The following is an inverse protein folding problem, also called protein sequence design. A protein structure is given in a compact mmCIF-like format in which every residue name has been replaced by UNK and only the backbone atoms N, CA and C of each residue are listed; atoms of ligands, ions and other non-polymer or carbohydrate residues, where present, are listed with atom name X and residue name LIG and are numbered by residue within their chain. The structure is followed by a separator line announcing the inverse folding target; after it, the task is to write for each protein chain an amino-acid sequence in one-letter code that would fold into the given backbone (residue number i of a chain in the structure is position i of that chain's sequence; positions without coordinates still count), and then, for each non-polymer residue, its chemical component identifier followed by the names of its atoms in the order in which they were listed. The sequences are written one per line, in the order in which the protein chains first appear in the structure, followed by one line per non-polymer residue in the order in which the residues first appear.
data_IF_667368385824
#
_entry.id   IF_667368385824
#
_cell.length_a   1.000
_cell.length_b   1.000
_cell.length_c   1.000
_cell.angle_alpha   90.00
_cell.angle_beta   90.00
_cell.angle_gamma   90.00
#
_symmetry.space_group_name_H-M   'P 1'
#
loop_
_entity.id
_entity.type
_entity.pdbx_description
1 polymer ?
#
# COMPACT_ATOMS: atom_id res chain seq x y z
N UNK A 1 -4.89 28.08 10.86
CA UNK A 1 -5.33 27.17 9.64
C UNK A 1 -4.57 27.87 8.92
N UNK A 2 -3.86 27.47 8.00
CA UNK A 2 -2.99 27.86 6.49
C UNK A 2 -4.12 27.72 5.75
N UNK A 3 -4.51 29.20 4.72
CA UNK A 3 -4.90 29.06 3.55
C UNK A 3 -5.29 27.51 2.57
N UNK A 4 -6.51 27.34 2.47
CA UNK A 4 -6.45 26.31 1.45
C UNK A 4 -6.34 26.68 -0.01
N UNK A 5 -5.09 26.30 -0.41
CA UNK A 5 -4.65 26.45 -2.09
C UNK A 5 -5.65 25.69 -2.52
N UNK A 6 -6.26 26.50 -3.98
CA UNK A 6 -6.61 26.23 -5.16
C UNK A 6 -5.50 24.83 -5.61
N UNK A 7 -5.77 23.86 -6.43
CA UNK A 7 -4.57 22.64 -6.65
C UNK A 7 -5.24 22.28 -8.43
N UNK A 8 -3.99 21.59 -8.68
CA UNK A 8 -4.37 21.48 -10.31
C UNK A 8 -3.84 20.10 -10.82
N UNK A 9 -4.72 18.83 -10.93
CA UNK A 9 -4.06 18.08 -11.10
C UNK A 9 -3.45 17.61 -12.90
N UNK A 10 -2.74 16.83 -13.55
CA UNK A 10 -2.37 16.62 -14.66
C UNK A 10 -1.76 15.03 -14.98
N UNK A 11 -1.89 14.35 -16.02
CA UNK A 11 -1.18 12.85 -16.30
C UNK A 11 0.35 13.81 -16.71
N UNK A 12 0.88 12.42 -16.13
CA UNK A 12 2.17 12.26 -16.02
C UNK A 12 2.56 10.54 -16.29
N UNK A 13 3.52 10.05 -17.17
CA UNK A 13 4.16 9.07 -17.29
C UNK A 13 5.70 8.54 -17.09
N UNK A 14 6.25 7.33 -17.26
CA UNK A 14 7.60 7.15 -17.58
C UNK A 14 7.72 6.30 -17.56
N UNK A 15 8.87 5.58 -18.32
CA UNK A 15 8.74 3.57 -18.70
C UNK A 15 9.93 2.92 -18.06
N UNK A 16 9.94 2.00 -17.19
CA UNK A 16 10.14 1.03 -16.54
C UNK A 16 10.40 -0.29 -17.74
N UNK A 17 11.70 -0.45 -18.38
CA UNK A 17 11.47 -2.24 -18.62
C UNK A 17 10.56 -2.01 -19.99
N UNK A 18 10.09 -0.76 -20.78
CA UNK A 18 9.72 -0.84 -22.07
C UNK A 18 7.94 -1.02 -21.88
N UNK A 19 7.53 -0.69 -20.46
CA UNK A 19 6.68 -0.73 -20.03
C UNK A 19 6.54 0.30 -19.49
N UNK A 20 5.36 1.45 -20.16
CA UNK A 20 4.88 2.82 -19.68
C UNK A 20 4.26 2.56 -18.35
N UNK A 21 4.07 3.62 -17.08
CA UNK A 21 4.00 3.69 -16.13
C UNK A 21 3.15 5.25 -15.86
N UNK A 22 1.72 5.30 -15.50
CA UNK A 22 1.23 6.16 -15.79
C UNK A 22 1.00 7.08 -14.38
N UNK A 23 0.76 7.96 -14.00
CA UNK A 23 0.21 8.60 -12.91
C UNK A 23 -0.19 9.85 -12.90
N UNK A 24 -0.90 10.67 -12.09
CA UNK A 24 -1.79 11.67 -11.90
C UNK A 24 -0.58 12.65 -10.88
N UNK A 25 -0.22 13.62 -11.24
CA UNK A 25 0.46 15.03 -10.25
C UNK A 25 -0.49 15.83 -10.30
N UNK A 26 -0.42 15.98 -8.64
CA UNK A 26 -1.65 17.22 -8.37
C UNK A 26 -0.78 18.30 -7.60
N UNK A 27 -0.51 19.48 -7.82
CA UNK A 27 0.08 20.61 -6.92
C UNK A 27 -0.80 21.78 -6.84
N UNK A 28 0.06 22.70 -6.12
CA UNK A 28 -0.96 23.80 -5.59
C UNK A 28 -1.19 24.80 -6.80
N UNK A 29 -2.19 25.78 -7.04
CA UNK A 29 -1.70 26.68 -7.66
C UNK A 29 -1.31 27.78 -6.92
N UNK A 30 -0.57 28.63 -8.05
CA UNK A 30 0.16 30.32 -6.90
C UNK A 30 1.19 29.70 -6.77
N UNK A 31 1.83 28.73 -5.67
CA UNK A 31 2.91 28.31 -5.08
C UNK A 31 3.80 27.64 -5.59
N UNK A 32 5.15 28.22 -5.50
CA UNK A 32 6.70 27.25 -5.34
C UNK A 32 6.35 26.67 -4.46
N UNK A 33 6.10 25.13 -4.02
CA UNK A 33 6.47 24.10 -2.86
C UNK A 33 7.68 23.23 -3.29
N UNK A 34 8.48 22.88 -2.33
CA UNK A 34 9.19 21.70 -1.98
C UNK A 34 8.65 20.66 -1.35
N UNK A 35 7.84 20.81 -1.02
CA UNK A 35 7.11 19.68 -0.19
C UNK A 35 6.30 18.47 -1.58
N UNK A 36 6.91 17.21 -1.74
CA UNK A 36 6.20 16.39 -1.92
C UNK A 36 6.20 14.90 -1.11
N UNK A 37 4.74 14.22 -1.95
CA UNK A 37 4.36 13.32 -1.67
C UNK A 37 4.14 12.12 -2.48
N UNK A 38 4.96 11.04 -3.02
CA UNK A 38 4.54 9.98 -2.98
C UNK A 38 4.18 8.61 -3.05
N UNK A 39 2.95 8.57 -3.90
CA UNK A 39 1.97 7.64 -3.22
C UNK A 39 2.16 5.51 -3.70
N UNK A 40 2.30 5.05 -2.77
CA UNK A 40 2.69 3.69 -3.38
C UNK A 40 1.02 2.96 -2.80
N UNK A 41 0.59 2.35 -3.55
CA UNK A 41 -0.57 1.14 -3.28
C UNK A 41 -0.42 0.22 -3.31
N UNK A 42 -1.24 -0.36 -2.46
CA UNK A 42 -1.60 -1.35 -1.55
C UNK A 42 -1.31 -2.88 -2.80
N UNK A 43 -1.49 -4.00 -2.30
CA UNK A 43 -1.39 -5.24 -2.96
C UNK A 43 -2.80 -5.44 -4.07
N UNK A 44 -2.68 -6.70 -5.17
CA UNK A 44 -3.52 -7.11 -6.09
C UNK A 44 -3.21 -5.94 -7.11
N UNK A 45 -4.45 -5.80 -7.85
CA UNK A 45 -4.68 -4.53 -9.27
C UNK A 45 -5.25 -3.31 -8.71
N UNK A 46 -4.53 -2.83 -7.52
CA UNK A 46 -5.09 -1.65 -7.41
C UNK A 46 -4.01 -0.44 -7.74
N UNK A 47 -4.98 0.54 -8.44
CA UNK A 47 -4.88 1.77 -8.73
C UNK A 47 -4.59 2.50 -8.14
N UNK A 48 -4.26 4.01 -8.96
CA UNK A 48 -3.34 5.42 -8.25
C UNK A 48 -4.38 5.61 -7.07
N UNK A 49 -5.44 5.43 -6.93
CA UNK A 49 -6.49 5.86 -6.29
C UNK A 49 -6.83 5.07 -4.88
N UNK A 50 -5.65 3.86 -5.32
CA UNK A 50 -6.18 2.74 -3.82
C UNK A 50 -7.59 1.88 -4.09
N UNK A 51 -8.07 2.25 -5.71
CA UNK A 51 -9.57 1.57 -5.74
C UNK A 51 -9.14 0.29 -6.91
N UNK A 52 -9.93 -1.22 -6.46
CA UNK A 52 -9.57 -2.30 -7.03
C UNK A 52 -10.53 -2.72 -7.82
N UNK A 53 -10.12 -3.15 -9.06
CA UNK A 53 -11.58 -3.64 -9.74
C UNK A 53 -12.11 -4.94 -8.99
N UNK A 54 -11.52 -5.24 -8.34
CA UNK A 54 -12.09 -6.43 -7.79
C UNK A 54 -13.16 -6.24 -6.49
N UNK A 55 -13.11 -4.86 -5.99
CA UNK A 55 -13.81 -4.12 -5.25
C UNK A 55 -14.84 -2.82 -5.88
N UNK A 56 -16.00 -3.09 -5.20
CA UNK A 56 -17.44 -1.63 -5.57
C UNK A 56 -16.75 -0.23 -5.44
N UNK A 57 -17.06 0.55 -6.09
CA UNK A 57 -16.92 2.33 -5.97
C UNK A 57 -15.60 2.62 -6.57
N UNK A 58 -15.73 4.30 -7.02
CA UNK A 58 -14.39 4.51 -7.39
C UNK A 58 -13.51 5.80 -6.10
N UNK A 59 -14.75 6.13 -5.40
CA UNK A 59 -14.28 7.02 -4.55
C UNK A 59 -13.03 6.64 -3.89
N UNK A 60 -11.76 6.43 -4.36
CA UNK A 60 -10.41 6.27 -3.95
C UNK A 60 -9.80 7.12 -2.91
N UNK A 61 -9.23 6.55 -1.63
CA UNK A 61 -8.32 7.36 -0.77
C UNK A 61 -7.58 7.77 -0.50
N UNK A 62 -6.88 7.65 -2.08
CA UNK A 62 -5.35 8.02 -2.35
C UNK A 62 -5.75 9.36 -2.99
N UNK A 63 -6.75 9.24 -4.11
CA UNK A 63 -7.05 10.72 -4.51
C UNK A 63 -7.47 11.55 -3.30
N UNK A 64 -8.38 11.10 -2.50
CA UNK A 64 -8.57 12.04 -1.54
C UNK A 64 -7.92 12.63 -0.35
N UNK A 65 -6.69 12.06 0.07
CA UNK A 65 -5.61 12.49 0.83
C UNK A 65 -4.74 13.39 -0.22
N UNK A 66 -4.67 13.01 -1.61
CA UNK A 66 -3.66 13.76 -2.37
C UNK A 66 -4.39 15.02 -2.22
N UNK A 67 -5.41 15.45 -2.50
CA UNK A 67 -6.44 16.60 -2.52
C UNK A 67 -6.10 17.49 -1.47
N UNK A 68 -6.68 16.94 -0.25
CA UNK A 68 -6.22 17.94 0.84
C UNK A 68 -4.98 17.79 1.55
N UNK A 69 -3.71 16.92 0.88
CA UNK A 69 -2.36 17.56 1.00
C UNK A 69 -2.34 18.50 -0.23
N UNK A 70 -2.78 18.54 -1.31
CA UNK A 70 -2.19 19.71 -1.87
C UNK A 70 -3.02 20.97 -1.47
N UNK A 71 -4.32 20.48 -1.18
CA UNK A 71 -4.57 21.77 0.00
C UNK A 71 -3.74 22.58 0.32
N UNK A 72 -2.86 21.79 1.21
CA UNK A 72 -2.11 22.03 2.13
C UNK A 72 -0.23 22.65 1.73
N UNK A 73 -0.66 22.93 0.22
CA UNK A 73 1.15 23.12 -0.14
C UNK A 73 2.00 21.81 -0.40
N UNK A 74 1.60 20.88 -0.93
CA UNK A 74 2.47 19.67 -1.08
C UNK A 74 1.92 19.30 -2.51
N UNK A 75 3.15 19.06 -3.27
CA UNK A 75 2.82 18.07 -4.31
C UNK A 75 2.84 16.85 -4.29
N UNK A 76 1.87 16.23 -4.97
CA UNK A 76 1.20 14.78 -5.22
C UNK A 76 1.73 14.09 -6.02
N UNK A 77 2.27 12.84 -5.85
CA UNK A 77 2.16 11.68 -7.03
C UNK A 77 1.93 10.85 -6.31
N UNK A 78 0.47 10.06 -7.49
CA UNK A 78 -0.43 8.83 -7.55
C UNK A 78 0.18 7.74 -8.75
N UNK A 79 0.50 6.67 -8.80
CA UNK A 79 0.48 6.28 -9.73
C UNK A 79 0.12 4.70 -10.25
N UNK A 80 -0.43 4.15 -11.06
CA UNK A 80 -0.79 2.62 -11.13
C UNK A 80 0.40 2.09 -11.56
N UNK A 81 0.78 1.29 -10.76
CA UNK A 81 1.58 0.46 -10.51
C UNK A 81 1.61 -0.85 -11.52
N UNK A 82 2.90 -1.89 -11.92
CA UNK A 82 1.76 -2.57 -12.96
C UNK A 82 0.66 -3.41 -12.76
N UNK A 83 0.40 -3.91 -13.74
CA UNK A 83 -0.91 -5.00 -13.45
C UNK A 83 -2.31 -3.89 -12.97
N UNK A 84 -1.78 -2.63 -12.64
CA UNK A 84 -3.26 -1.66 -12.35
C UNK A 84 -3.63 -0.84 -13.27
N UNK A 85 -4.65 -0.32 -12.93
CA UNK A 85 -4.97 0.98 -13.51
C UNK A 85 -5.85 0.98 -14.95
N UNK A 86 -6.22 2.29 -15.66
CA UNK A 86 -7.39 2.21 -17.00
C UNK A 86 -6.58 1.29 -17.93
N UNK A 87 -5.68 1.46 -18.07
CA UNK A 87 -4.11 1.54 -18.88
C UNK A 87 -3.55 0.03 -19.06
N UNK A 88 -4.02 -1.02 -18.14
CA UNK A 88 -3.55 -2.13 -17.90
C UNK A 88 -3.59 -3.01 -19.40
N UNK A 89 -4.92 -2.80 -20.55
CA UNK A 89 -4.94 -3.66 -21.21
C UNK A 89 -3.83 -3.48 -22.32
N UNK A 90 -3.07 -2.09 -22.36
CA UNK A 90 -1.73 -2.17 -23.19
C UNK A 90 -0.84 -2.14 -22.89
N UNK A 91 -0.20 -2.83 -21.33
CA UNK A 91 0.81 -3.26 -21.08
C UNK A 91 0.76 -4.33 -20.66
N UNK A 92 -0.57 -5.38 -20.73
CA UNK A 92 -0.64 -6.91 -20.03
C UNK A 92 0.11 -7.97 -20.81
N UNK A 93 -0.17 -7.89 -22.17
CA UNK A 93 1.24 -8.40 -22.99
C UNK A 93 2.52 -8.49 -22.65
N UNK A 94 3.33 -7.66 -22.40
CA UNK A 94 4.59 -7.15 -22.13
C UNK A 94 4.80 -7.38 -20.63
N UNK A 95 4.02 -7.74 -19.01
CA UNK A 95 4.14 -7.82 -18.74
C UNK A 95 4.66 -9.27 -17.78
N UNK A 96 4.40 -10.06 -18.66
CA UNK A 96 4.28 -11.48 -18.19
C UNK A 96 5.83 -11.94 -18.23
N UNK A 97 5.89 -12.61 -16.93
CA UNK A 97 7.12 -12.70 -16.23
C UNK A 97 8.13 -11.38 -15.76
N UNK A 98 7.59 -9.78 -15.84
CA UNK A 98 8.38 -8.66 -15.45
C UNK A 98 7.35 -8.26 -14.25
N UNK A 99 6.88 -9.05 -13.75
CA UNK A 99 7.02 -8.39 -12.41
C UNK A 99 7.30 -8.66 -11.43
N UNK A 100 8.11 -8.47 -10.62
CA UNK A 100 8.75 -9.01 -9.47
C UNK A 100 9.16 -7.72 -8.91
N UNK A 101 9.88 -7.96 -7.28
CA UNK A 101 10.27 -6.90 -6.31
C UNK A 101 11.08 -6.00 -6.97
N UNK A 102 12.07 -6.32 -7.94
CA UNK A 102 13.00 -5.05 -8.79
C UNK A 102 12.12 -3.94 -9.56
N UNK A 103 10.75 -4.46 -10.11
CA UNK A 103 10.10 -3.78 -11.00
C UNK A 103 9.39 -2.73 -10.21
N UNK A 104 9.25 -3.28 -9.25
CA UNK A 104 8.42 -2.29 -8.12
C UNK A 104 9.26 -1.03 -7.76
N UNK A 105 10.23 -1.39 -7.62
CA UNK A 105 11.43 -0.73 -7.16
C UNK A 105 11.63 0.78 -8.59
N UNK A 106 12.36 -0.17 -9.48
CA UNK A 106 12.50 1.12 -10.46
C UNK A 106 10.82 1.52 -11.18
N UNK A 107 9.80 1.24 -10.91
CA UNK A 107 8.49 2.14 -10.79
C UNK A 107 8.77 3.21 -9.76
N UNK A 108 8.80 2.73 -8.46
CA UNK A 108 9.02 3.88 -7.77
C UNK A 108 10.29 4.82 -7.77
N UNK A 109 11.45 4.61 -8.25
CA UNK A 109 12.51 5.19 -8.55
C UNK A 109 11.67 6.45 -9.66
N UNK A 110 11.01 5.82 -10.65
CA UNK A 110 10.37 6.18 -11.62
C UNK A 110 9.88 7.93 -11.19
N UNK A 111 8.35 7.40 -10.23
CA UNK A 111 7.96 7.85 -9.47
C UNK A 111 9.00 9.21 -8.80
N UNK A 112 9.44 9.10 -8.18
CA UNK A 112 10.52 9.87 -7.51
C UNK A 112 10.95 10.93 -7.95
N UNK A 113 11.84 10.23 -9.77
CA UNK A 113 12.60 11.22 -10.29
C UNK A 113 11.20 11.94 -10.97
N UNK A 114 10.23 11.59 -11.79
CA UNK A 114 8.67 11.91 -12.06
C UNK A 114 8.88 13.37 -11.25
N UNK A 115 8.54 13.23 -9.64
CA UNK A 115 8.13 14.27 -8.68
C UNK A 115 9.54 15.08 -9.13
N UNK A 116 10.80 14.61 -8.87
CA UNK A 116 11.67 16.05 -8.82
C UNK A 116 11.37 16.82 -9.85
N UNK A 117 11.34 16.45 -11.35
CA UNK A 117 11.12 17.28 -12.35
C UNK A 117 10.29 18.01 -11.95
N UNK A 118 9.05 18.18 -11.54
CA UNK A 118 8.39 19.46 -10.99
C UNK A 118 8.25 20.17 -9.39
N UNK A 119 9.34 19.54 -8.67
CA UNK A 119 9.69 20.52 -7.89
C UNK A 119 10.93 21.72 -8.32
N UNK A 120 10.48 22.91 -8.13
CA UNK A 120 11.58 23.84 -8.59
C UNK A 120 12.84 24.52 -7.49
N UNK A 121 12.73 24.00 -6.23
CA UNK A 121 13.25 23.42 -5.21
C UNK A 121 13.65 22.59 -4.54
N UNK A 122 14.68 22.47 -3.82
CA UNK A 122 15.20 21.49 -2.86
C UNK A 122 14.59 20.52 -2.83
N UNK A 123 15.22 18.75 -3.24
CA UNK A 123 14.01 18.28 -3.21
C UNK A 123 14.17 16.83 -2.08
N UNK A 124 14.61 18.11 -0.83
CA UNK A 124 14.80 17.54 0.41
C UNK A 124 13.61 17.30 1.27
N UNK A 125 12.60 17.48 0.81
CA UNK A 125 11.35 17.30 1.50
C UNK A 125 9.98 16.85 0.49
N UNK A 126 10.76 15.27 0.30
CA UNK A 126 9.90 14.11 -0.11
C UNK A 126 9.41 13.52 0.40
N UNK A 127 8.62 13.09 0.54
CA UNK A 127 8.17 11.80 1.55
C UNK A 127 7.45 10.78 0.61
N UNK A 128 7.10 9.33 1.16
CA UNK A 128 6.23 8.33 0.86
C UNK A 128 5.11 8.26 1.79
N UNK A 129 3.94 8.30 1.23
CA UNK A 129 2.80 7.51 1.50
C UNK A 129 1.95 6.58 0.72
N UNK A 130 2.41 5.53 1.82
CA UNK A 130 2.06 3.88 1.41
C UNK A 130 0.29 3.43 1.90
N UNK A 131 -0.02 2.44 1.60
CA UNK A 131 -0.71 1.57 2.35
C UNK A 131 -0.83 0.05 1.87
N UNK A 132 -0.78 -0.85 2.69
CA UNK A 132 -0.94 -2.05 3.14
C UNK A 132 0.24 -2.31 2.40
N UNK A 133 0.60 -3.51 1.37
CA UNK A 133 1.95 -3.61 0.92
C UNK A 133 2.57 -2.46 0.08
N UNK A 134 2.37 -1.97 0.04
CA UNK A 134 2.93 -0.23 -0.41
C UNK A 134 4.11 -0.18 0.46
N UNK A 135 3.74 -0.70 1.87
CA UNK A 135 4.75 -0.21 2.87
C UNK A 135 6.04 -1.08 2.53
N UNK A 136 5.92 -2.09 2.12
CA UNK A 136 7.26 -2.79 2.10
C UNK A 136 7.72 -2.37 0.67
N UNK A 137 7.06 -2.13 0.02
CA UNK A 137 8.19 -1.56 -1.82
C UNK A 137 8.62 -0.13 -1.52
N UNK A 138 7.85 1.00 -0.49
CA UNK A 138 8.89 1.76 0.02
C UNK A 138 9.41 1.76 1.06
N UNK A 139 9.79 0.81 1.95
CA UNK A 139 10.52 0.70 3.01
C UNK A 139 11.97 0.07 2.01
N UNK A 140 11.39 -1.00 0.73
CA UNK A 140 12.41 -1.84 0.36
C UNK A 140 12.83 -0.74 -1.14
N UNK A 141 12.60 0.71 -1.05
CA UNK A 141 13.04 1.47 -1.64
C UNK A 141 14.31 2.64 -0.99
N UNK A 142 13.71 2.40 0.43
CA UNK A 142 14.39 3.31 1.19
C UNK A 142 15.58 2.60 2.09
N UNK A 143 15.64 1.36 1.99
CA UNK A 143 16.94 0.84 2.40
C UNK A 143 18.00 0.51 0.92
N UNK A 144 17.43 0.24 -0.29
CA UNK A 144 18.57 0.07 -1.17
C UNK A 144 18.64 1.14 -1.97
N UNK A 145 17.84 2.54 -1.80
CA UNK A 145 18.38 3.47 -2.74
C UNK A 145 19.66 4.46 -2.19
N UNK A 146 20.24 4.87 -3.11
CA UNK A 146 21.83 5.94 -2.88
C UNK A 146 21.37 6.98 -2.58
N UNK A 147 20.70 7.59 -3.53
CA UNK A 147 20.06 8.75 -3.32
C UNK A 147 18.55 9.38 -3.98
N UNK A 148 18.18 10.18 -4.22
CA UNK A 148 16.73 10.33 -3.65
C UNK A 148 16.05 9.72 -2.59
N UNK A 149 16.38 9.12 -1.24
CA UNK A 149 15.40 9.21 -0.18
C UNK A 149 14.50 9.80 0.37
N UNK A 150 13.52 9.23 0.24
CA UNK A 150 12.37 9.95 1.10
C UNK A 150 12.84 10.53 2.65
N UNK A 151 12.65 11.87 2.90
CA UNK A 151 12.89 12.48 3.85
C UNK A 151 11.98 12.25 5.30
N UNK A 152 10.78 10.95 4.97
CA UNK A 152 10.11 10.45 5.72
C UNK A 152 8.94 10.09 5.19
N UNK A 153 8.69 8.47 5.68
CA UNK A 153 7.63 7.52 5.33
C UNK A 153 6.36 7.58 6.32
N UNK A 154 5.56 7.53 6.02
CA UNK A 154 4.08 7.21 5.96
C UNK A 154 3.47 5.97 6.10
N UNK A 155 3.58 4.75 6.72
CA UNK A 155 3.25 3.64 6.45
C UNK A 155 1.71 3.22 7.01
N UNK A 156 0.87 2.90 6.32
CA UNK A 156 -0.88 2.91 6.72
C UNK A 156 -0.79 1.61 6.16
N UNK A 157 -1.80 0.83 7.09
CA UNK A 157 -2.33 -0.80 6.90
C UNK A 157 -1.16 -1.69 6.84
N UNK A 158 0.08 -0.89 7.17
CA UNK A 158 1.46 -1.89 7.05
C UNK A 158 1.26 -3.27 7.95
N UNK A 159 1.82 -4.57 6.80
CA UNK A 159 1.66 -5.33 7.71
C UNK A 159 3.31 -5.71 8.43
N UNK A 160 3.37 -5.95 9.66
CA UNK A 160 4.53 -6.34 10.43
C UNK A 160 4.75 -7.47 10.44
N UNK A 161 3.36 -8.95 10.11
CA UNK A 161 4.10 -10.26 9.71
C UNK A 161 4.52 -10.54 8.01
N UNK A 162 4.91 -11.52 7.66
CA UNK A 162 5.25 -11.77 6.43
C UNK A 162 3.86 -11.68 5.38
N UNK A 163 3.66 -11.32 3.94
CA UNK A 163 2.68 -10.85 3.49
C UNK A 163 1.66 -12.46 3.68
N UNK A 164 2.68 -13.94 3.42
CA UNK A 164 2.47 -14.91 3.76
C UNK A 164 1.48 -15.20 5.08
N UNK A 165 1.75 -15.08 5.47
CA UNK A 165 1.24 -15.27 7.25
C UNK A 165 0.03 -14.25 7.39
N UNK A 166 -0.06 -12.78 7.05
CA UNK A 166 -1.28 -12.22 6.72
C UNK A 166 -2.28 -12.91 5.79
N UNK A 167 -2.09 -13.31 4.80
CA UNK A 167 -2.82 -13.86 3.78
C UNK A 167 -3.34 -15.35 4.19
N UNK A 168 -2.47 -16.01 5.40
CA UNK A 168 -2.70 -17.43 5.93
C UNK A 168 -3.82 -17.29 7.20
N UNK A 169 -3.48 -15.92 7.73
CA UNK A 169 -4.62 -16.03 8.85
C UNK A 169 -5.96 -15.17 8.23
N UNK A 170 -5.73 -14.37 7.11
CA UNK A 170 -7.43 -13.81 6.82
C UNK A 170 -8.09 -15.24 5.88
N UNK A 171 -7.19 -16.38 5.32
CA UNK A 171 -8.17 -17.49 4.83
C UNK A 171 -8.27 -18.41 5.98
N UNK A 172 -7.64 -18.47 7.26
CA UNK A 172 -8.10 -19.47 8.43
C UNK A 172 -9.25 -18.46 9.05
N UNK A 173 -9.56 -16.78 8.91
CA UNK A 173 -10.90 -16.58 9.37
C UNK A 173 -11.82 -16.64 8.53
N UNK A 174 -11.59 -16.81 6.79
CA UNK A 174 -12.71 -17.42 6.02
C UNK A 174 -13.24 -19.12 6.19
N UNK A 175 -12.24 -19.43 6.62
CA UNK A 175 -12.72 -21.12 7.06
C UNK A 175 -13.31 -21.43 7.97
N UNK A 176 -13.07 -20.61 9.23
CA UNK A 176 -13.54 -20.80 10.62
C UNK A 176 -15.09 -21.40 10.65
N UNK A 177 -15.98 -21.02 9.89
CA UNK A 177 -17.60 -21.27 10.17
C UNK A 177 -17.44 -22.49 9.49
N UNK A 178 -16.45 -23.38 8.81
CA UNK A 178 -17.21 -24.72 8.08
C UNK A 178 -16.31 -25.92 8.95
N UNK A 179 -17.24 -26.89 8.88
CA UNK A 179 -17.20 -27.94 9.41
C UNK A 179 -15.70 -28.91 9.67
N UNK A 180 -14.88 -28.55 8.29
CA UNK A 180 -13.69 -29.24 8.26
C UNK A 180 -12.74 -28.02 8.18
N UNK A 181 -12.69 -26.79 8.76
CA UNK A 181 -11.80 -25.77 8.78
C UNK A 181 -10.16 -25.48 9.11
N UNK A 182 -10.01 -26.63 9.56
CA UNK A 182 -8.63 -27.02 10.42
C UNK A 182 -7.88 -28.37 9.07
N UNK A 183 -8.26 -29.08 8.34
CA UNK A 183 -8.37 -29.66 7.18
C UNK A 183 -8.50 -28.99 5.92
N UNK A 184 -9.13 -28.33 6.08
CA UNK A 184 -9.13 -26.96 4.55
C UNK A 184 -7.88 -26.19 4.71
N UNK A 185 -7.60 -25.62 6.14
CA UNK A 185 -6.49 -25.27 6.39
C UNK A 185 -5.44 -25.73 6.17
N UNK A 186 -4.85 -27.46 6.17
CA UNK A 186 -4.10 -27.98 6.14
C UNK A 186 -3.47 -28.05 4.43
N UNK A 187 -4.59 -28.11 4.09
CA UNK A 187 -4.92 -28.26 2.53
C UNK A 187 -4.04 -26.52 2.01
N UNK A 188 -4.42 -26.01 1.97
CA UNK A 188 -3.91 -24.31 2.02
C UNK A 188 -2.60 -24.51 2.22
N UNK A 189 -2.10 -24.79 3.63
CA UNK A 189 -0.41 -24.72 3.78
C UNK A 189 -0.16 -25.71 2.92
N UNK A 190 -0.31 -26.95 2.64
CA UNK A 190 0.61 -27.53 1.63
C UNK A 190 0.26 -26.84 0.03
N UNK A 191 -0.05 -26.25 -0.25
CA UNK A 191 -0.15 -25.66 -1.59
C UNK A 191 0.38 -24.55 -1.26
N UNK A 192 0.59 -23.70 -0.58
CA UNK A 192 1.76 -22.30 -0.14
C UNK A 192 3.09 -23.27 -0.04
N UNK A 193 3.01 -24.24 0.93
CA UNK A 193 4.47 -24.83 0.86
C UNK A 193 5.03 -25.05 -0.77
N UNK A 194 4.29 -25.92 -1.29
CA UNK A 194 4.62 -26.06 -2.62
C UNK A 194 5.00 -24.65 -3.54
N UNK A 195 4.17 -23.96 -3.51
CA UNK A 195 4.32 -22.43 -4.16
C UNK A 195 5.36 -22.11 -3.75
N UNK A 196 6.13 -21.80 -2.44
CA UNK A 196 7.14 -21.25 -1.94
C UNK A 196 8.56 -21.57 -2.30
N UNK A 197 8.51 -23.11 -2.62
CA UNK A 197 9.32 -24.03 -2.85
C UNK A 197 9.96 -23.93 -4.39
N UNK A 198 9.17 -23.31 -5.05
CA UNK A 198 8.85 -23.19 -6.69
C UNK A 198 8.40 -24.13 -7.33
N UNK A 199 7.59 -25.38 -6.57
CA UNK A 199 6.59 -26.34 -7.05
C UNK A 199 5.55 -25.99 -7.91
N UNK A 200 5.11 -26.76 -8.91
CA UNK A 200 3.74 -26.32 -9.55
C UNK A 200 2.56 -26.36 -8.28
N UNK A 201 1.47 -25.35 -8.25
CA UNK A 201 0.36 -26.03 -7.34
C UNK A 201 -0.42 -26.10 -8.38
N UNK A 202 -1.06 -27.48 -7.54
CA UNK A 202 -2.64 -27.81 -7.51
C UNK A 202 -3.22 -27.97 -6.67
N UNK A 203 -4.22 -26.58 -6.37
CA UNK A 203 -5.05 -26.90 -5.22
C UNK A 203 -6.17 -27.64 -4.81
N UNK A 204 -6.32 -28.24 -3.42
CA UNK A 204 -7.03 -29.05 -3.53
C UNK A 204 -8.31 -28.87 -3.54
N UNK A 205 -9.20 -29.57 -4.20
CA UNK A 205 -10.37 -29.67 -5.11
C UNK A 205 -11.65 -29.24 -3.74
N UNK A 206 -11.12 -29.82 -2.10
CA UNK A 206 -12.03 -29.44 -0.84
C UNK A 206 -12.06 -28.45 -0.62
N UNK A 207 -10.78 -27.35 -1.22
CA UNK A 207 -10.80 -25.64 -0.73
C UNK A 207 -11.95 -24.74 -1.51
N UNK A 208 -12.64 -24.55 -0.73
CA UNK A 208 -13.82 -23.34 -1.75
C UNK A 208 -12.94 -22.62 -3.12
N UNK A 209 -13.84 -22.25 -3.77
CA UNK A 209 -13.67 -22.17 -5.02
C UNK A 209 -12.84 -20.39 -5.34
N UNK A 210 -13.33 -19.71 -4.30
CA UNK A 210 -12.24 -18.43 -4.15
C UNK A 210 -11.28 -18.94 -3.77
N UNK A 211 -10.65 -19.64 -2.90
CA UNK A 211 -9.42 -20.15 -2.12
C UNK A 211 -9.00 -20.28 -3.57
N UNK A 212 -9.22 -21.38 -3.95
CA UNK A 212 -8.61 -22.14 -5.32
C UNK A 212 -8.48 -20.91 -6.41
N UNK A 213 -9.50 -20.06 -7.08
CA UNK A 213 -8.80 -19.29 -7.80
C UNK A 213 -7.82 -17.85 -6.90
N UNK A 214 -7.71 -18.10 -5.83
CA UNK A 214 -6.46 -16.82 -5.26
C UNK A 214 -5.39 -17.97 -5.47
N UNK A 215 -5.09 -18.63 -5.08
CA UNK A 215 -4.10 -20.07 -5.15
C UNK A 215 -3.56 -19.78 -6.94
N UNK A 216 -4.47 -20.36 -7.46
CA UNK A 216 -4.20 -20.39 -9.26
C UNK A 216 -3.72 -18.79 -9.36
N UNK A 217 -4.25 -17.66 -9.32
CA UNK A 217 -3.89 -16.50 -9.63
C UNK A 217 -2.49 -15.93 -8.90
N UNK A 218 -1.81 -16.23 -7.73
CA UNK A 218 -0.69 -16.39 -7.14
C UNK A 218 0.41 -16.87 -7.94
N UNK A 219 0.00 -17.65 -8.41
CA UNK A 219 1.19 -18.73 -9.42
C UNK A 219 0.76 -18.81 -10.72
N UNK A 220 0.15 -17.56 -11.22
CA UNK A 220 0.07 -16.89 -12.70
C UNK A 220 1.20 -16.89 -13.21
N UNK A 221 1.99 -17.14 -14.45
CA UNK A 221 2.95 -16.31 -15.52
C UNK A 221 2.88 -14.84 -15.10
N UNK A 222 1.75 -14.38 -14.94
CA UNK A 222 1.42 -12.93 -15.15
C UNK A 222 1.74 -12.46 -13.76
N UNK A 223 1.81 -13.29 -12.49
CA UNK A 223 2.06 -12.53 -11.08
C UNK A 223 3.77 -13.19 -11.06
N UNK A 224 3.90 -13.53 -11.39
CA UNK A 224 5.43 -14.48 -11.30
C UNK A 224 6.82 -13.67 -11.89
N UNK A 225 7.78 -13.51 -10.99
CA UNK A 225 8.41 -13.84 -9.76
C UNK A 225 7.87 -13.33 -8.89
N UNK A 226 7.00 -11.90 -8.80
CA UNK A 226 6.54 -11.35 -7.84
C UNK A 226 5.79 -11.72 -6.61
N UNK A 227 4.74 -12.36 -6.74
CA UNK A 227 3.94 -12.79 -5.68
C UNK A 227 4.81 -13.78 -4.91
N UNK A 228 5.99 -14.69 -5.54
CA UNK A 228 6.63 -15.66 -4.87
C UNK A 228 7.81 -14.73 -3.61
N UNK A 229 8.29 -13.77 -4.47
CA UNK A 229 9.65 -12.80 -3.76
C UNK A 229 8.30 -12.01 -2.60
N UNK A 230 7.07 -11.25 -3.04
CA UNK A 230 6.31 -10.66 -1.98
C UNK A 230 6.49 -11.78 -0.41
N UNK A 231 5.84 -13.20 -0.97
CA UNK A 231 5.21 -13.58 0.34
C UNK A 231 6.11 -14.04 1.18
N UNK A 232 7.34 -13.84 1.37
CA UNK A 232 8.54 -14.35 2.73
C UNK A 232 8.76 -12.40 3.13
N UNK A 233 8.35 -11.57 2.09
CA UNK A 233 8.85 -10.17 2.89
C UNK A 233 7.64 -9.50 3.89
N UNK A 234 8.31 -8.83 4.80
CA UNK A 234 7.34 -7.78 5.72
C UNK A 234 8.15 -6.43 6.15
N UNK A 235 6.95 -5.60 6.35
CA UNK A 235 7.61 -4.78 7.04
C UNK A 235 8.73 -4.13 7.87
N UNK A 236 8.40 -5.03 9.02
CA UNK A 236 9.51 -5.23 10.15
C UNK A 236 11.20 -5.45 10.28
N UNK A 237 11.25 -6.05 8.88
CA UNK A 237 12.71 -6.84 8.60
C UNK A 237 13.36 -5.03 8.05
N UNK A 238 12.11 -4.41 7.48
CA UNK A 238 12.55 -3.18 6.59
C UNK A 238 12.88 -2.15 7.59
N UNK A 239 11.69 -1.82 8.34
CA UNK A 239 11.73 -0.63 9.27
C UNK A 239 12.88 -0.49 10.27
N UNK A 240 13.34 -1.60 10.69
CA UNK A 240 14.63 -1.93 11.72
C UNK A 240 15.81 -1.13 11.06
N UNK A 241 15.28 -1.42 9.62
CA UNK A 241 17.00 -0.55 8.91
C UNK A 241 17.05 0.97 8.32
N UNK A 242 15.88 1.26 8.37
CA UNK A 242 15.37 2.85 8.02
C UNK A 242 16.04 3.77 8.99
N UNK A 243 16.47 4.79 8.63
CA UNK A 243 16.99 5.86 9.76
C UNK A 243 16.11 7.20 9.86
N UNK A 244 15.50 7.46 8.22
CA UNK A 244 14.40 8.49 8.73
C UNK A 244 13.18 8.47 9.12
N UNK A 245 12.54 9.34 9.53
CA UNK A 245 11.73 9.64 10.49
C UNK A 245 10.46 8.55 9.59
N UNK A 246 9.37 7.47 10.36
CA UNK A 246 8.77 6.86 9.78
C UNK A 246 7.10 7.46 10.88
N UNK A 247 6.18 7.42 10.07
CA UNK A 247 4.61 7.09 10.91
C UNK A 247 3.86 5.48 10.54
N UNK A 248 3.73 4.95 11.65
CA UNK A 248 3.15 3.82 11.26
C UNK A 248 1.84 4.01 11.85
N UNK A 249 0.93 3.68 10.89
CA UNK A 249 -0.24 4.05 11.07
C UNK A 249 -1.40 2.56 10.99
N UNK A 250 -2.19 1.84 11.99
CA UNK A 250 -2.89 1.07 11.18
C UNK A 250 -4.47 1.27 12.27
N UNK A 251 -5.47 1.57 11.50
CA UNK A 251 -6.88 1.77 12.14
C UNK A 251 -7.32 0.42 12.49
N UNK A 252 -7.88 0.78 14.00
CA UNK A 252 -8.44 -0.09 14.93
C UNK A 252 -9.90 -0.78 13.97
N UNK A 253 -10.26 -0.35 12.68
CA UNK A 253 -11.37 -1.30 12.02
C UNK A 253 -10.80 -1.55 11.03
N UNK A 254 -9.65 -1.57 11.10
CA UNK A 254 -8.80 -2.72 9.89
C UNK A 254 -8.89 -4.25 9.84
N UNK A 255 -9.58 -4.88 8.88
CA UNK A 255 -9.94 -6.05 9.26
C UNK A 255 -9.13 -6.85 8.50
N UNK A 256 -8.00 -6.40 7.25
CA UNK A 256 -7.19 -6.77 6.65
C UNK A 256 -5.58 -7.21 7.32
N UNK A 257 -5.26 -6.08 8.11
CA UNK A 257 -4.12 -5.93 8.85
C UNK A 257 -4.87 -5.48 10.64
N UNK A 258 -3.86 -6.26 11.00
CA UNK A 258 -4.64 -6.46 12.48
C UNK A 258 -3.58 -5.63 13.20
N UNK A 259 -4.30 -4.78 13.88
CA UNK A 259 -3.42 -3.56 14.76
C UNK A 259 -2.93 -3.92 15.66
N UNK A 260 -3.14 -5.11 16.81
CA UNK A 260 -2.42 -5.42 17.67
C UNK A 260 -1.35 -6.15 17.28
N UNK A 261 -1.09 -6.99 16.22
CA UNK A 261 -0.81 -8.49 16.28
C UNK A 261 0.31 -7.89 15.08
N UNK A 262 -0.02 -6.62 13.97
CA UNK A 262 0.96 -6.54 12.86
C UNK A 262 1.60 -5.37 13.54
N UNK A 263 0.80 -4.10 14.61
CA UNK A 263 1.24 -2.94 15.29
C UNK A 263 2.57 -4.09 16.11
N UNK A 264 2.09 -4.41 17.00
CA UNK A 264 3.10 -5.36 17.80
C UNK A 264 4.35 -5.43 17.42
N UNK A 265 4.37 -6.13 15.99
CA UNK A 265 5.60 -6.84 15.36
C UNK A 265 6.18 -5.80 15.05
N UNK A 266 5.80 -4.75 14.67
CA UNK A 266 6.46 -3.41 14.09
C UNK A 266 6.90 -2.57 15.28
N UNK A 267 6.39 -2.47 16.76
CA UNK A 267 7.09 -2.08 17.76
C UNK A 267 7.79 -2.87 18.10
N UNK A 268 8.33 -4.14 18.24
CA UNK A 268 9.13 -4.72 18.69
C UNK A 268 10.48 -4.59 17.51
N UNK A 269 9.92 -4.38 16.49
CA UNK A 269 11.31 -4.38 15.16
C UNK A 269 11.40 -3.12 15.30
N UNK A 270 11.16 -2.05 16.18
CA UNK A 270 11.53 -0.44 16.09
C UNK A 270 11.99 -0.12 17.48
N UNK A 271 12.18 -1.05 18.15
CA UNK A 271 12.84 -0.66 19.73
C UNK A 271 13.96 -0.06 19.84
N UNK A 272 13.85 1.01 20.52
CA UNK A 272 15.01 2.08 20.72
C UNK A 272 15.14 3.14 19.21
N UNK A 273 14.23 2.82 18.83
CA UNK A 273 14.26 4.39 17.12
C UNK A 273 13.09 5.60 17.69
N UNK A 274 13.95 6.70 18.32
CA UNK A 274 12.91 7.40 18.40
C UNK A 274 12.05 8.42 17.27
N UNK A 275 12.74 7.91 16.25
CA UNK A 275 12.24 8.75 15.08
C UNK A 275 10.96 7.66 14.56
N UNK A 276 10.40 6.80 14.97
CA UNK A 276 9.30 5.86 14.48
C UNK A 276 8.33 6.68 15.32
N UNK A 277 7.19 6.80 15.38
CA UNK A 277 6.09 7.19 15.42
C UNK A 277 4.85 6.22 14.89
N UNK A 278 3.91 6.08 16.05
CA UNK A 278 2.59 4.77 16.13
C UNK A 278 1.39 5.66 16.23
N UNK A 279 0.36 5.22 14.90
CA UNK A 279 -1.31 6.12 15.41
C UNK A 279 -1.91 4.54 15.12
N UNK A 280 -2.71 4.83 15.86
CA UNK A 280 -4.17 3.56 15.95
C UNK A 280 -5.47 4.34 15.89
N UNK A 281 -5.74 5.02 14.88
CA UNK A 281 -7.14 5.98 14.85
C UNK A 281 -8.19 4.74 15.27
N UNK A 282 -9.14 5.16 15.81
CA UNK A 282 -10.46 4.39 16.58
C UNK A 282 -10.96 4.11 15.09
N UNK A 283 -11.32 4.72 14.24
CA UNK A 283 -12.59 4.08 13.23
C UNK A 283 -11.81 4.39 11.95
N UNK A 284 -10.79 4.52 11.67
CA UNK A 284 -9.99 4.15 10.52
C UNK A 284 -10.27 2.68 10.30
N UNK A 285 -10.19 2.14 8.92
CA UNK A 285 -10.32 1.13 7.97
C UNK A 285 -9.18 1.11 7.28
N UNK A 286 -8.69 0.10 6.77
CA UNK A 286 -7.90 -0.39 5.86
C UNK A 286 -7.10 0.79 4.87
N UNK A 287 -8.21 1.12 4.10
CA UNK A 287 -8.22 2.19 3.68
C UNK A 287 -8.04 3.44 4.06
N UNK A 288 -7.78 4.16 5.27
CA UNK A 288 -8.48 5.12 5.92
C UNK A 288 -9.43 5.65 5.89
N UNK A 289 -10.92 5.14 5.52
CA UNK A 289 -11.98 5.31 5.48
C UNK A 289 -12.62 5.46 6.92
N UNK A 290 -13.44 6.27 7.25
CA UNK A 290 -14.31 6.32 8.50
C UNK A 290 -15.31 5.40 9.12
N UNK A 291 -15.17 4.05 9.73
CA UNK A 291 -16.22 3.26 9.70
C UNK A 291 -16.48 3.07 11.50
N UNK A 292 -17.92 3.51 11.56
CA UNK A 292 -18.40 3.32 13.17
C UNK A 292 -18.94 1.78 13.52
N UNK A 293 -19.20 0.94 12.87
CA UNK A 293 -19.25 -0.49 12.98
C UNK A 293 -18.09 -1.10 14.23
N UNK A 294 -18.62 -1.56 15.04
CA UNK A 294 -17.69 -2.70 15.67
C UNK A 294 -16.87 -3.60 14.68
N UNK A 295 -15.31 -3.55 14.86
CA UNK A 295 -14.72 -4.50 14.29
C UNK A 295 -15.21 -5.60 13.74
N UNK A 296 -15.45 -6.91 15.12
CA UNK A 296 -16.29 -8.00 14.91
C UNK A 296 -17.29 -7.92 14.14
N UNK A 297 -18.16 -6.95 13.84
CA UNK A 297 -19.30 -6.84 13.08
C UNK A 297 -19.07 -6.30 11.37
N UNK A 298 -17.51 -5.85 11.56
CA UNK A 298 -16.92 -5.78 9.77
C UNK A 298 -16.88 -7.35 9.40
N UNK A 299 -15.86 -7.69 10.44
CA UNK A 299 -15.32 -9.07 10.06
C UNK A 299 -16.43 -10.17 9.27
N UNK A 300 -17.74 -9.96 10.08
CA UNK A 300 -18.77 -10.92 9.30
C UNK A 300 -19.96 -10.22 7.92
N UNK A 301 -19.06 -8.70 7.74
CA UNK A 301 -19.47 -8.18 6.11
C UNK A 301 -19.17 -9.48 4.89
N UNK A 302 -19.88 -9.32 4.11
CA UNK A 302 -19.44 -10.60 3.16
C UNK A 302 -18.83 -9.67 2.21
N UNK A 303 -18.44 -8.27 1.99
CA UNK A 303 -18.31 -7.24 0.92
C UNK A 303 -17.65 -6.10 1.79
N UNK A 304 -16.25 -5.78 0.98
CA UNK A 304 -15.57 -4.68 1.85
C UNK A 304 -15.79 -3.33 0.44
N UNK A 305 -16.99 -2.52 1.15
CA UNK A 305 -17.12 -1.50 0.89
C UNK A 305 -16.25 -0.09 0.68
N UNK A 306 -14.82 -0.22 0.17
CA UNK A 306 -13.88 0.69 0.92
C UNK A 306 -14.02 2.18 0.03
N UNK A 307 -14.19 1.45 -1.53
CA UNK A 307 -14.46 3.09 -2.33
C UNK A 307 -15.88 3.56 -2.48
N UNK A 308 -17.05 2.79 -1.98
CA UNK A 308 -18.25 3.78 -2.34
C UNK A 308 -18.28 4.93 -1.52
N UNK A 309 -19.31 5.60 -2.63
CA UNK A 309 -19.00 7.15 -2.95
C UNK A 309 -19.53 7.91 -1.62
N UNK A 310 -20.58 6.78 -0.71
CA UNK A 310 -20.82 7.25 0.69
C UNK A 310 -19.73 7.82 1.69
N UNK A 311 -18.42 6.98 1.21
CA UNK A 311 -17.41 6.89 2.58
C UNK A 311 -16.63 8.40 2.34
N UNK A 312 -16.09 8.40 3.66
CA UNK A 312 -15.15 9.41 3.76
C UNK A 312 -14.15 9.15 4.16
N UNK A 313 -12.79 9.93 4.42
CA UNK A 313 -11.61 9.77 5.06
C UNK A 313 -11.80 9.89 6.72
N UNK A 314 -11.02 8.81 7.03
CA UNK A 314 -11.48 9.23 8.61
C UNK A 314 -10.56 10.53 9.11
N UNK A 315 -10.91 11.31 10.21
CA UNK A 315 -10.50 12.74 10.39
C UNK A 315 -9.20 12.51 11.17
N UNK A 316 -9.25 11.96 12.26
CA UNK A 316 -7.85 11.26 12.76
C UNK A 316 -6.92 10.94 12.35
N UNK A 317 -7.01 10.08 11.27
CA UNK A 317 -6.02 9.42 10.28
C UNK A 317 -5.54 10.54 9.80
N UNK A 318 -6.83 11.41 8.72
CA UNK A 318 -6.14 12.40 7.81
C UNK A 318 -5.24 13.86 8.85
N UNK A 319 -5.78 14.06 9.70
CA UNK A 319 -5.04 15.08 10.49
C UNK A 319 -3.70 14.88 11.43
N UNK A 320 -3.60 13.02 12.01
CA UNK A 320 -2.13 13.00 11.82
C UNK A 320 -1.17 12.72 10.76
N UNK A 321 -1.57 12.41 9.95
CA UNK A 321 -0.60 12.23 8.82
C UNK A 321 -0.34 13.87 8.56
N UNK A 322 -1.15 14.70 7.91
CA UNK A 322 -1.18 16.22 7.83
C UNK A 322 -0.39 16.98 8.98
N UNK A 323 -0.62 16.62 10.52
CA UNK A 323 0.37 17.22 11.42
C UNK A 323 1.99 16.65 11.42
N UNK A 324 1.98 15.28 11.15
CA UNK A 324 3.11 14.47 11.38
C UNK A 324 3.79 14.82 9.80
N UNK A 325 3.52 14.94 8.58
CA UNK A 325 4.25 15.54 7.16
C UNK A 325 4.60 16.96 7.30
N UNK A 326 3.74 17.76 8.10
CA UNK A 326 3.98 19.23 7.90
C UNK A 326 5.40 19.70 9.39
N UNK A 327 5.22 18.78 10.78
CA UNK A 327 6.15 18.85 11.71
C UNK A 327 7.95 18.48 10.85
N UNK A 328 7.89 17.25 9.81
CA UNK A 328 8.96 16.61 9.61
C UNK A 328 9.36 17.66 8.23
N UNK A 329 8.64 18.47 7.67
CA UNK A 329 9.16 19.45 6.65
C UNK A 329 9.96 20.43 7.02
N UNK A 330 9.40 20.60 8.42
CA UNK A 330 10.03 21.57 9.07
C UNK A 330 11.57 21.55 9.71
N UNK A 331 11.62 20.11 10.21
CA UNK A 331 12.96 20.08 10.62
C UNK A 331 14.13 19.82 9.57
N UNK A 332 14.85 20.57 10.00
CA UNK A 332 16.06 21.23 9.12
C UNK A 332 17.04 19.78 9.06
#
# INVERSE_FOLDING_TARGET
MPQNCEFESKEVNWEVDGIKIYGTLTKPTGEDTSKAVVFVAGSGPTDRDWCSPLLPGTNGSAKLIAEELSQRGFITLRYDKRGSGPNIKETMAKMIGKISMKSHLDELEGAVKTTLSHIKANPKSMFALTNSEGAIHALNYQVKSTSNRFKGIVLTGAPGRSIGQVARCQIQNQLKSLPNADDLLKCYDATIDSFVSGQPIMPDQSLPEGIRLLLQGLASPANLPFARELWTYNASDFISKVPEPALIMIGKKDIQVDWQVDGKALQEATIGKENISFSYPDNADHVLKHKEKPREKILSDATLRYNTEDRVLDYEAMNTILKWLLRISNLT
#
